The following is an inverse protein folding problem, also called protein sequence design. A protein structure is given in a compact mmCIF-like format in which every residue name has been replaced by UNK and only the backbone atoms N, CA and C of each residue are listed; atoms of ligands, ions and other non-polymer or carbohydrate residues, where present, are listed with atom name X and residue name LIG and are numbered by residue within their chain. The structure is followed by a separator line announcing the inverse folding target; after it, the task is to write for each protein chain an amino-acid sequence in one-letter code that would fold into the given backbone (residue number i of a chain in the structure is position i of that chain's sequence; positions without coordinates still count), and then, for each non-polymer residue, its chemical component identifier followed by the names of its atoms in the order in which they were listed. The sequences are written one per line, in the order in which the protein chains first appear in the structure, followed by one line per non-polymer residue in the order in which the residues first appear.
data_IF_455632280853
#
_entry.id   IF_455632280853
#
_cell.length_a   1.000
_cell.length_b   1.000
_cell.length_c   1.000
_cell.angle_alpha   90.00
_cell.angle_beta   90.00
_cell.angle_gamma   90.00
#
_symmetry.space_group_name_H-M   'P 1'
#
loop_
_entity.id
_entity.type
_entity.pdbx_description
1 polymer ?
#
# COMPACT_ATOMS: atom_id res chain seq x y z
N UNK A 1 -5.88 4.68 19.74
CA UNK A 1 -5.46 3.24 19.46
C UNK A 1 -5.54 3.49 17.77
N UNK A 2 -4.09 3.58 16.99
CA UNK A 2 -4.20 3.24 16.00
C UNK A 2 -4.56 2.27 14.98
N UNK A 3 -5.73 2.30 13.97
CA UNK A 3 -6.21 0.94 13.53
C UNK A 3 -4.98 1.28 12.34
N UNK A 4 -3.78 0.49 12.54
CA UNK A 4 -2.90 0.20 11.53
C UNK A 4 -3.65 -0.98 10.69
N UNK A 5 -4.10 -0.79 9.20
CA UNK A 5 -4.72 -1.80 8.43
C UNK A 5 -3.41 -2.56 7.57
N UNK A 6 -3.65 -3.90 8.17
CA UNK A 6 -2.63 -4.18 7.34
C UNK A 6 -2.43 -4.49 5.68
N UNK A 7 -1.86 -3.84 5.42
CA UNK A 7 -1.48 -3.99 3.78
C UNK A 7 -0.43 -5.15 3.21
N UNK A 8 -0.91 -5.88 2.07
CA UNK A 8 -0.52 -6.88 1.32
C UNK A 8 -0.08 -6.43 0.07
N UNK A 9 1.59 -5.97 -0.38
CA UNK A 9 2.08 -5.63 -1.49
C UNK A 9 2.69 -6.87 -2.24
N UNK A 10 1.69 -6.85 -3.68
CA UNK A 10 2.49 -8.15 -4.72
C UNK A 10 2.86 -7.34 -6.00
N UNK A 11 3.46 -7.59 -6.66
CA UNK A 11 4.30 -7.53 -7.67
C UNK A 11 3.86 -8.95 -8.97
N UNK A 12 3.10 -8.76 -9.71
CA UNK A 12 3.12 -9.57 -10.48
C UNK A 12 3.42 -9.59 -12.29
N UNK A 13 4.28 -9.48 -12.55
CA UNK A 13 4.83 -9.28 -14.01
C UNK A 13 4.62 -7.78 -14.08
N UNK A 14 5.15 -6.84 -13.35
CA UNK A 14 5.33 -5.64 -13.24
C UNK A 14 4.31 -4.52 -13.12
N UNK A 15 2.92 -4.99 -12.79
CA UNK A 15 1.74 -4.91 -12.28
C UNK A 15 1.81 -4.97 -10.84
N UNK A 16 1.26 -3.89 -9.92
CA UNK A 16 1.29 -4.06 -8.40
C UNK A 16 -0.22 -3.99 -8.00
N UNK A 17 -0.40 -4.64 -7.30
CA UNK A 17 -1.27 -4.32 -6.05
C UNK A 17 -1.07 -4.20 -4.69
N UNK A 18 -2.27 -3.99 -4.25
CA UNK A 18 -2.52 -3.64 -2.58
C UNK A 18 -3.59 -4.44 -2.12
N UNK A 19 -3.55 -5.37 -1.26
CA UNK A 19 -4.89 -6.49 -0.65
C UNK A 19 -5.53 -7.09 -1.88
N UNK A 20 -4.51 -7.86 -3.03
CA UNK A 20 -4.92 -7.97 -4.34
C UNK A 20 -5.96 -7.34 -4.92
N UNK A 21 -5.90 -6.13 -4.56
CA UNK A 21 -6.37 -4.48 -5.84
C UNK A 21 -5.65 -3.96 -6.65
N UNK A 22 -5.78 -4.43 -7.95
CA UNK A 22 -4.58 -3.64 -9.09
C UNK A 22 -4.39 -2.12 -8.56
N UNK A 23 -3.49 -1.33 -8.26
CA UNK A 23 -2.66 -0.15 -8.36
C UNK A 23 -3.68 0.78 -9.51
N UNK A 24 -3.70 1.98 -10.04
CA UNK A 24 -4.53 2.11 -10.63
C UNK A 24 -5.99 1.85 -11.37
N UNK A 25 -6.25 0.77 -11.24
CA UNK A 25 -7.29 0.30 -11.52
C UNK A 25 -8.52 0.14 -10.26
N UNK A 26 -8.25 -0.72 -9.13
CA UNK A 26 -9.34 -1.44 -7.78
C UNK A 26 -8.66 0.17 -7.24
N UNK A 27 -10.42 0.37 -6.92
CA UNK A 27 -10.80 1.46 -5.25
C UNK A 27 -10.17 0.49 -4.29
N UNK A 28 -9.17 1.53 -3.38
CA UNK A 28 -8.78 0.89 -2.40
C UNK A 28 -9.62 1.81 -1.46
N UNK A 29 -9.28 1.11 -0.33
CA UNK A 29 -10.60 1.87 0.92
C UNK A 29 -9.36 2.78 1.58
N UNK A 30 -10.22 3.98 2.26
CA UNK A 30 -9.23 5.00 2.93
C UNK A 30 -8.16 4.62 3.50
N UNK A 31 -8.30 3.46 4.89
CA UNK A 31 -7.69 2.28 5.33
C UNK A 31 -6.35 2.00 5.11
N UNK A 32 -7.40 1.23 3.49
CA UNK A 32 -5.48 0.99 2.75
C UNK A 32 -4.73 2.00 2.31
N UNK A 33 -5.19 3.24 1.74
CA UNK A 33 -4.92 4.30 1.32
C UNK A 33 -4.00 4.85 2.66
N UNK A 34 -4.10 5.29 3.44
CA UNK A 34 -3.44 5.88 4.75
C UNK A 34 -2.21 5.00 5.09
N UNK A 35 -2.31 3.12 4.95
CA UNK A 35 -1.75 2.28 5.13
C UNK A 35 -0.35 2.37 4.07
N UNK A 36 -1.16 2.52 2.90
CA UNK A 36 0.19 2.62 1.77
C UNK A 36 1.43 3.76 1.74
N UNK A 37 0.18 4.77 2.64
CA UNK A 37 1.43 6.23 2.49
C UNK A 37 2.05 6.46 3.73
N UNK A 38 1.76 5.75 4.55
CA UNK A 38 2.43 5.54 5.86
C UNK A 38 3.77 4.85 5.40
N UNK A 39 3.85 3.88 4.71
CA UNK A 39 4.59 2.74 4.24
C UNK A 39 5.23 3.07 3.14
N UNK A 40 5.06 3.78 2.12
CA UNK A 40 5.62 4.85 1.26
C UNK A 40 6.80 6.10 1.52
N UNK A 41 6.37 6.59 2.93
CA UNK A 41 6.76 7.28 3.75
C UNK A 41 8.33 6.89 4.36
N UNK A 42 7.49 5.39 5.42
CA UNK A 42 8.87 4.70 5.76
C UNK A 42 9.89 4.12 4.59
N UNK A 43 9.49 3.83 3.62
CA UNK A 43 10.36 3.05 2.84
C UNK A 43 11.31 4.04 1.89
N UNK A 44 11.08 5.30 1.80
CA UNK A 44 11.49 6.86 1.29
C UNK A 44 13.16 7.10 2.63
N UNK A 45 12.69 7.35 3.67
CA UNK A 45 13.16 7.81 5.04
C UNK A 45 13.96 6.83 5.26
N UNK A 46 14.10 5.37 5.05
CA UNK A 46 14.94 4.18 5.10
C UNK A 46 16.33 3.96 3.73
N UNK A 47 15.85 4.31 3.05
CA UNK A 47 16.49 4.44 1.43
C UNK A 47 17.48 5.79 1.21
N UNK A 48 17.02 6.71 1.94
CA UNK A 48 18.05 7.84 2.21
C UNK A 48 19.54 7.86 3.17
#
# INVERSE_FOLDING_TARGET
MTHSAIIKIENHSGIWYVNHKRLGHDKLSDLEISALNEFIKEFKQSNQ
#
